data_IF_623935741590
#
_entry.id   IF_623935741590
#
_cell.length_a   1.000
_cell.length_b   1.000
_cell.length_c   1.000
_cell.angle_alpha   90.00
_cell.angle_beta   90.00
_cell.angle_gamma   90.00
#
_symmetry.space_group_name_H-M   'P 1'
#
loop_
_entity.id
_entity.type
_entity.pdbx_description
1 polymer ?
#
# COMPACT_ATOMS: atom_id res chain seq x y z
N UNK A 1 -17.57 -13.01 4.32
CA UNK A 1 -17.95 -12.03 5.46
C UNK A 1 -18.41 -10.44 4.85
N UNK A 2 -19.65 -10.01 4.46
CA UNK A 2 -20.40 -9.16 4.05
C UNK A 2 -19.50 -7.54 3.87
N UNK A 3 -18.57 -7.64 4.25
CA UNK A 3 -17.40 -6.73 4.50
C UNK A 3 -16.36 -6.99 3.53
N UNK A 4 -16.32 -7.99 2.79
CA UNK A 4 -16.06 -8.29 1.13
C UNK A 4 -16.37 -7.45 0.64
N UNK A 5 -17.55 -6.91 0.65
CA UNK A 5 -17.94 -6.18 -0.67
C UNK A 5 -17.53 -4.86 -0.83
N UNK A 6 -17.15 -4.70 -1.50
CA UNK A 6 -16.45 -2.77 -1.56
C UNK A 6 -16.98 -2.53 -3.10
N UNK A 7 -18.24 -1.61 -2.77
CA UNK A 7 -18.84 -1.40 -3.54
C UNK A 7 -18.42 -0.22 -4.52
N UNK A 8 -18.33 -0.38 -5.60
CA UNK A 8 -18.06 1.06 -7.06
C UNK A 8 -15.86 0.80 -6.62
N UNK A 9 -15.70 0.01 -6.22
CA UNK A 9 -14.23 -0.02 -6.26
C UNK A 9 -13.91 0.81 -5.20
N UNK A 10 -14.32 1.07 -3.87
CA UNK A 10 -13.88 1.44 -3.01
C UNK A 10 -12.96 0.63 -1.91
N UNK A 11 -11.99 0.57 -1.46
CA UNK A 11 -11.50 0.06 -0.51
C UNK A 11 -11.74 -0.37 0.53
N UNK A 12 -11.44 -1.27 1.27
CA UNK A 12 -12.47 -1.25 3.10
C UNK A 12 -11.23 -0.86 3.28
N UNK A 13 -11.23 -0.88 4.78
CA UNK A 13 -10.20 -0.57 5.83
C UNK A 13 -8.47 -1.81 5.82
N UNK A 14 -9.30 -2.79 5.78
CA UNK A 14 -8.95 -3.96 6.01
C UNK A 14 -7.67 -3.93 4.43
N UNK A 15 -8.42 -3.86 3.62
CA UNK A 15 -7.57 -3.66 2.06
C UNK A 15 -6.63 -3.00 2.00
N UNK A 16 -6.92 -1.50 2.76
CA UNK A 16 -6.38 -0.21 2.62
C UNK A 16 -4.96 -0.27 3.16
N UNK A 17 -4.69 -1.49 4.35
CA UNK A 17 -4.26 -1.16 5.82
C UNK A 17 -3.44 -2.71 4.87
N UNK A 18 -3.60 -3.71 4.03
CA UNK A 18 -3.03 -5.17 3.28
C UNK A 18 -2.49 -4.57 1.92
N UNK A 19 -2.44 -3.45 1.56
CA UNK A 19 -2.25 -2.88 0.49
C UNK A 19 -1.09 -1.97 1.13
N UNK A 20 -1.15 -0.87 1.92
CA UNK A 20 0.02 -0.51 2.69
C UNK A 20 0.79 -1.58 3.23
N UNK A 21 0.78 -2.43 3.88
CA UNK A 21 1.55 -3.07 4.39
C UNK A 21 2.57 -3.78 2.81
N UNK A 22 1.80 -3.93 1.92
CA UNK A 22 2.74 -4.58 0.71
C UNK A 22 3.78 -3.54 0.39
N UNK A 23 2.76 -2.22 0.51
CA UNK A 23 3.93 -1.07 -0.20
C UNK A 23 5.15 -1.03 0.78
N UNK A 24 4.69 -1.37 1.90
CA UNK A 24 5.94 -1.06 2.79
C UNK A 24 7.31 -2.11 2.77
N UNK A 25 6.84 -3.56 2.44
CA UNK A 25 7.07 -4.28 2.04
C UNK A 25 8.08 -4.12 0.71
N UNK A 26 7.54 -4.06 0.14
CA UNK A 26 7.98 -3.72 -0.95
C UNK A 26 9.01 -2.48 -1.11
N UNK A 27 9.00 -1.21 -0.61
CA UNK A 27 10.29 -0.28 -0.17
C UNK A 27 11.38 -0.42 0.60
N UNK A 28 11.29 -1.50 1.61
CA UNK A 28 12.12 -1.85 1.96
C UNK A 28 13.30 -2.79 1.08
N UNK A 29 12.57 -3.67 0.74
CA UNK A 29 13.08 -4.83 -0.53
C UNK A 29 14.23 -3.52 -1.65
N UNK A 30 13.14 -3.00 -2.23
CA UNK A 30 13.72 -1.90 -3.12
C UNK A 30 15.30 -0.89 -1.80
N UNK A 31 14.98 -0.56 -0.68
CA UNK A 31 16.07 0.17 -0.20
C UNK A 31 17.21 -0.98 -0.05
N UNK A 32 17.03 -2.34 0.30
CA UNK A 32 18.38 -3.32 0.50
C UNK A 32 18.88 -3.47 -0.93
N UNK A 33 18.08 -3.34 -2.13
CA UNK A 33 18.46 -3.35 -3.31
C UNK A 33 19.65 -2.31 -3.45
N UNK A 34 19.00 -1.00 -2.60
CA UNK A 34 19.77 0.30 -4.15
C UNK A 34 19.10 0.70 -4.25
N UNK A 35 17.91 0.35 -4.83
CA UNK A 35 16.83 0.78 -6.08
C UNK A 35 16.23 1.79 -4.96
N UNK A 36 16.62 3.19 -4.95
CA UNK A 36 16.29 4.36 -4.53
C UNK A 36 15.17 5.07 -5.67
N UNK A 37 14.82 4.39 -6.70
CA UNK A 37 13.85 5.18 -7.36
C UNK A 37 12.44 4.69 -7.08
N UNK A 38 12.67 3.29 -7.19
CA UNK A 38 11.34 2.25 -6.45
C UNK A 38 11.05 2.90 -5.00
N UNK A 39 12.18 2.85 -4.07
CA UNK A 39 11.68 3.06 -2.94
C UNK A 39 11.05 4.08 -2.91
N UNK A 40 11.54 5.01 -3.54
CA UNK A 40 10.47 6.61 -3.46
C UNK A 40 9.17 5.88 -3.75
N UNK A 41 8.96 5.53 -4.99
CA UNK A 41 7.60 4.98 -5.61
C UNK A 41 6.68 4.48 -4.41
N UNK A 42 7.28 3.58 -4.01
CA UNK A 42 6.28 2.57 -3.19
C UNK A 42 6.36 3.31 -1.40
N UNK A 43 7.04 4.04 -1.45
CA UNK A 43 6.47 5.27 -0.36
C UNK A 43 5.52 6.14 -0.80
N UNK A 44 5.57 6.77 -2.08
CA UNK A 44 4.36 7.28 -2.39
C UNK A 44 3.26 6.56 -2.43
N UNK A 45 3.38 5.51 -2.86
CA UNK A 45 1.99 4.17 -2.79
C UNK A 45 1.73 4.04 -1.32
N UNK A 46 2.77 3.54 -0.62
CA UNK A 46 2.12 3.76 0.94
C UNK A 46 1.43 5.40 1.91
N UNK A 47 2.16 6.19 1.48
CA UNK A 47 1.13 7.40 1.88
C UNK A 47 0.26 7.73 1.37
N UNK A 48 -0.38 7.29 0.08
CA UNK A 48 -1.58 7.45 -0.71
C UNK A 48 -2.38 6.61 -0.18
N UNK A 49 -2.31 5.08 -0.04
CA UNK A 49 -2.53 4.17 1.12
C UNK A 49 -3.84 4.83 2.32
N UNK A 50 -2.53 5.59 3.19
CA UNK A 50 -2.90 5.71 4.92
C UNK A 50 -3.64 6.91 4.57
N UNK A 51 -3.40 7.63 3.76
CA UNK A 51 -4.13 8.86 3.59
C UNK A 51 -5.64 8.39 3.00
N UNK A 52 -5.97 6.83 2.30
CA UNK A 52 -7.39 6.36 2.50
C UNK A 52 -8.22 6.20 3.69
N UNK A 53 -7.40 6.70 4.73
CA UNK A 53 -7.80 5.51 6.18
C UNK A 53 -8.39 6.50 6.94
#
# INVERSE_FOLDING_TARGET
>A
SADTETPSGELSQAEIITKAQEAFSKAEEAQKNGDWAKYGQYLNELEKYLNML
#
